data_IF_365145350267
#
_entry.id   IF_365145350267
#
_cell.length_a   1.000
_cell.length_b   1.000
_cell.length_c   1.000
_cell.angle_alpha   90.00
_cell.angle_beta   90.00
_cell.angle_gamma   90.00
#
_symmetry.space_group_name_H-M   'P 1'
#
loop_
_entity.id
_entity.type
_entity.pdbx_description
1 polymer ?
#
# COMPACT_ATOMS: atom_id res chain seq x y z
N UNK A 1 -17.92 -23.98 -21.40
CA UNK A 1 -17.49 -23.52 -22.32
C UNK A 1 -15.47 -23.51 -21.61
N UNK A 2 -14.99 -24.50 -21.79
CA UNK A 2 -13.59 -24.35 -21.79
C UNK A 2 -13.16 -22.94 -21.75
N UNK A 3 -12.57 -22.46 -21.02
CA UNK A 3 -11.78 -20.99 -20.97
C UNK A 3 -10.22 -21.54 -21.57
N UNK A 4 -9.85 -21.35 -22.34
CA UNK A 4 -8.73 -21.55 -23.01
C UNK A 4 -7.59 -20.96 -22.47
N UNK A 5 -6.63 -21.64 -21.59
CA UNK A 5 -5.40 -20.78 -20.73
C UNK A 5 -4.59 -20.35 -21.52
N UNK A 6 -5.08 -18.79 -21.90
CA UNK A 6 -3.67 -18.06 -22.68
C UNK A 6 -2.53 -18.42 -22.71
N UNK A 7 -1.86 -18.58 -23.31
CA UNK A 7 -0.15 -18.97 -23.36
C UNK A 7 0.55 -18.19 -23.06
N UNK A 8 0.63 -17.88 -21.56
CA UNK A 8 1.81 -16.69 -21.07
C UNK A 8 2.78 -16.51 -22.06
N UNK A 9 2.72 -15.41 -22.32
CA UNK A 9 3.21 -14.35 -23.58
C UNK A 9 4.72 -15.13 -23.25
N UNK A 10 5.84 -15.47 -24.28
CA UNK A 10 7.42 -15.35 -23.95
C UNK A 10 7.46 -14.21 -22.88
N UNK A 11 7.30 -13.12 -22.97
CA UNK A 11 8.03 -11.89 -22.69
C UNK A 11 7.20 -11.90 -20.54
N UNK A 12 6.22 -12.55 -20.64
CA UNK A 12 5.62 -12.59 -19.29
C UNK A 12 6.77 -13.53 -18.75
N UNK A 13 6.95 -14.95 -19.49
CA UNK A 13 7.92 -15.60 -18.78
C UNK A 13 9.46 -15.13 -18.61
N UNK A 14 9.73 -14.09 -19.16
CA UNK A 14 11.22 -13.26 -18.93
C UNK A 14 10.99 -12.58 -17.83
N UNK A 15 9.94 -12.06 -17.76
CA UNK A 15 9.79 -10.70 -16.36
C UNK A 15 9.52 -11.61 -14.99
N UNK A 16 8.55 -13.02 -15.61
CA UNK A 16 8.66 -14.23 -14.05
C UNK A 16 9.92 -14.41 -13.48
N UNK A 17 10.76 -15.00 -14.91
CA UNK A 17 12.26 -15.11 -14.60
C UNK A 17 12.94 -14.28 -13.28
N UNK A 18 12.61 -12.66 -13.69
CA UNK A 18 13.46 -12.30 -12.90
C UNK A 18 12.97 -12.28 -11.35
N UNK A 19 12.10 -12.95 -11.13
CA UNK A 19 11.56 -12.52 -9.39
C UNK A 19 12.68 -13.58 -8.63
N UNK A 20 13.56 -14.22 -9.16
CA UNK A 20 14.45 -15.59 -8.79
C UNK A 20 15.86 -14.17 -8.23
N UNK A 21 15.92 -13.33 -8.99
CA UNK A 21 17.21 -12.49 -8.71
C UNK A 21 17.38 -11.75 -7.52
N UNK A 22 16.04 -11.64 -6.68
CA UNK A 22 16.11 -11.14 -5.56
C UNK A 22 16.22 -9.27 -5.78
N UNK A 23 16.53 -8.65 -4.75
CA UNK A 23 16.15 -7.68 -4.55
C UNK A 23 18.02 -6.97 -4.72
N UNK A 24 18.09 -5.83 -6.14
CA UNK A 24 19.58 -5.55 -6.08
C UNK A 24 19.20 -3.69 -6.18
N UNK A 25 19.79 -3.24 -4.89
CA UNK A 25 19.88 -1.94 -4.72
C UNK A 25 20.73 -1.45 -5.72
N UNK A 26 20.32 0.09 -6.34
CA UNK A 26 21.06 0.44 -7.20
C UNK A 26 20.26 1.23 -8.41
N UNK A 27 20.77 1.95 -9.26
CA UNK A 27 19.86 2.95 -10.00
C UNK A 27 20.26 2.82 -11.24
N UNK A 28 21.82 2.50 -11.91
CA UNK A 28 22.01 2.05 -12.77
C UNK A 28 21.59 1.42 -13.82
N UNK A 29 20.99 0.47 -13.87
CA UNK A 29 20.31 -0.36 -14.78
C UNK A 29 18.93 0.58 -14.75
N UNK A 30 18.32 0.42 -14.29
CA UNK A 30 16.95 1.33 -14.17
C UNK A 30 17.62 2.76 -15.41
N UNK A 31 18.42 3.48 -14.94
CA UNK A 31 18.87 4.74 -15.70
C UNK A 31 19.06 4.47 -17.00
N UNK A 32 19.66 3.29 -17.41
CA UNK A 32 20.37 3.02 -18.90
C UNK A 32 19.25 2.70 -19.56
N UNK A 33 17.97 2.03 -19.25
CA UNK A 33 16.99 1.42 -19.84
C UNK A 33 15.98 2.77 -19.90
N UNK A 34 15.62 3.70 -18.99
CA UNK A 34 14.92 5.10 -18.85
C UNK A 34 15.36 5.83 -20.13
N UNK A 35 16.80 5.97 -20.43
CA UNK A 35 17.47 6.15 -21.77
C UNK A 35 17.27 5.61 -22.99
N UNK A 36 17.42 4.52 -22.75
CA UNK A 36 16.81 3.57 -23.96
C UNK A 36 15.79 3.84 -24.43
N UNK A 37 14.50 3.87 -23.65
CA UNK A 37 13.21 3.68 -23.67
C UNK A 37 13.08 5.55 -24.16
N UNK A 38 13.39 6.47 -24.04
CA UNK A 38 13.45 7.48 -24.68
C UNK A 38 12.92 8.57 -23.41
N UNK A 39 13.52 8.43 -21.87
CA UNK A 39 13.24 9.13 -21.07
C UNK A 39 11.51 9.59 -20.84
N UNK A 40 10.84 8.49 -20.67
CA UNK A 40 9.36 8.62 -21.18
C UNK A 40 8.70 9.30 -19.03
N UNK A 41 9.45 9.29 -18.06
CA UNK A 41 9.34 9.42 -16.82
C UNK A 41 9.51 11.14 -17.09
N UNK A 42 10.57 11.84 -17.66
CA UNK A 42 10.79 13.08 -18.38
C UNK A 42 9.39 13.84 -18.93
N UNK A 43 8.16 12.91 -19.02
CA UNK A 43 7.15 14.22 -20.15
C UNK A 43 6.07 14.63 -19.50
N UNK A 44 5.86 14.10 -17.65
CA UNK A 44 4.65 14.46 -16.80
C UNK A 44 5.36 14.95 -15.24
N UNK A 45 4.89 15.63 -14.35
CA UNK A 45 5.63 15.78 -13.21
C UNK A 45 5.17 14.73 -12.39
N UNK A 46 5.55 14.61 -11.13
CA UNK A 46 5.05 13.59 -9.91
C UNK A 46 5.54 13.57 -8.67
N UNK A 47 4.16 13.48 -7.90
CA UNK A 47 4.59 13.35 -6.35
C UNK A 47 4.63 11.93 -6.70
N UNK A 48 6.23 11.58 -5.38
CA UNK A 48 6.73 11.16 -5.11
C UNK A 48 6.79 10.09 -3.55
N UNK A 49 6.24 9.47 -3.27
CA UNK A 49 5.91 8.58 -2.26
C UNK A 49 6.64 7.92 -1.20
N UNK A 50 7.62 8.06 -0.17
CA UNK A 50 8.09 6.96 0.80
C UNK A 50 7.36 6.96 2.49
N UNK A 51 8.07 6.25 2.86
CA UNK A 51 7.75 5.96 4.03
C UNK A 51 7.53 4.35 3.97
N UNK A 52 7.50 3.85 5.81
CA UNK A 52 7.35 2.36 6.28
C UNK A 52 5.80 1.80 6.03
N UNK A 53 4.49 2.81 6.46
CA UNK A 53 3.46 2.15 6.39
C UNK A 53 2.59 3.86 6.03
N UNK A 54 1.45 3.51 5.54
CA UNK A 54 0.78 4.63 4.89
C UNK A 54 0.84 5.41 3.52
N UNK A 55 1.84 4.54 3.08
CA UNK A 55 2.08 5.14 1.56
C UNK A 55 1.27 5.10 0.48
N UNK A 56 0.82 3.76 0.03
CA UNK A 56 -0.01 3.15 -0.77
C UNK A 56 -1.34 4.03 -0.56
N UNK A 57 -2.01 3.98 0.64
CA UNK A 57 -3.51 4.68 1.17
C UNK A 57 -3.09 6.50 0.56
N UNK A 58 -1.53 7.16 0.79
CA UNK A 58 -1.57 8.37 0.58
C UNK A 58 -1.61 8.62 -1.07
N UNK A 59 -0.67 7.75 -1.86
CA UNK A 59 -0.66 7.59 -2.99
C UNK A 59 -2.02 7.51 -3.84
N UNK A 60 -2.70 6.52 -2.97
CA UNK A 60 -4.31 6.32 -4.09
C UNK A 60 -5.50 7.39 -3.56
N UNK A 61 -5.04 8.36 -2.43
CA UNK A 61 -5.93 9.35 -2.09
C UNK A 61 -5.52 10.47 -3.39
N UNK A 62 -4.14 11.22 -3.30
CA UNK A 62 -3.94 11.47 -4.22
C UNK A 62 -4.39 11.33 -5.41
N UNK A 63 -4.04 10.69 -6.12
CA UNK A 63 -4.21 10.26 -7.83
C UNK A 63 -5.67 10.25 -7.68
N UNK A 64 -6.54 9.88 -6.91
CA UNK A 64 -8.24 9.48 -7.03
C UNK A 64 -8.34 11.38 -7.11
N UNK A 65 -8.13 12.32 -5.60
CA UNK A 65 -8.34 13.88 -6.24
C UNK A 65 -7.67 14.41 -7.23
N UNK A 66 -6.97 14.09 -7.67
CA UNK A 66 -6.11 14.81 -9.31
C UNK A 66 -7.09 14.16 -10.09
N UNK A 67 -8.04 12.71 -10.12
CA UNK A 67 -8.38 12.27 -11.40
C UNK A 67 -10.15 13.01 -11.65
N UNK A 68 -10.76 13.53 -9.66
CA UNK A 68 -11.95 13.54 -9.62
C UNK A 68 -12.06 15.40 -9.80
N UNK A 69 -11.00 15.95 -10.24
CA UNK A 69 -10.81 17.36 -10.27
C UNK A 69 -10.20 17.35 -11.75
N UNK A 70 -10.74 16.64 -12.56
CA UNK A 70 -10.57 16.53 -14.04
C UNK A 70 -8.88 16.52 -14.98
N UNK A 71 -7.88 16.51 -13.35
CA UNK A 71 -6.56 16.05 -13.91
C UNK A 71 -6.17 14.86 -14.45
N UNK A 72 -5.98 13.95 -15.31
CA UNK A 72 -5.45 12.88 -15.66
C UNK A 72 -4.08 12.33 -14.69
N UNK A 73 -4.34 11.38 -13.98
CA UNK A 73 -3.65 10.81 -12.73
C UNK A 73 -2.72 9.01 -13.25
N UNK A 74 -1.75 9.42 -13.72
CA UNK A 74 -1.06 7.87 -13.52
C UNK A 74 -0.72 7.17 -12.16
N UNK A 75 -0.95 6.66 -11.49
CA UNK A 75 -0.29 5.59 -10.27
C UNK A 75 0.42 4.47 -10.12
N UNK A 76 1.62 4.91 -9.53
CA UNK A 76 2.13 3.44 -9.45
C UNK A 76 2.29 3.24 -7.32
N UNK A 77 1.84 1.82 -7.84
CA UNK A 77 2.12 1.38 -5.90
C UNK A 77 2.70 -0.32 -6.19
N UNK A 78 2.80 -0.69 -5.43
CA UNK A 78 3.29 -1.95 -5.32
C UNK A 78 3.34 -2.61 -3.03
N UNK A 79 3.41 -3.95 -3.18
CA UNK A 79 3.20 -5.17 -4.30
C UNK A 79 1.61 -4.82 -4.55
N UNK A 80 1.55 -5.74 -5.34
CA UNK A 80 0.15 -6.17 -6.12
C UNK A 80 -0.29 -7.04 -4.78
N UNK A 81 -1.84 -7.29 -4.64
CA UNK A 81 -2.49 -8.28 -4.75
C UNK A 81 -2.89 -9.50 -5.54
N UNK A 82 -3.41 -9.44 -7.04
CA UNK A 82 -3.98 -10.60 -7.50
C UNK A 82 -2.97 -10.72 -8.73
N UNK A 83 -2.62 -9.60 -9.55
CA UNK A 83 -2.07 -9.43 -10.81
C UNK A 83 -1.16 -8.43 -10.80
N UNK A 84 0.12 -8.12 -11.50
CA UNK A 84 0.71 -7.45 -11.71
C UNK A 84 0.22 -5.61 -12.43
N UNK A 85 -0.68 -5.94 -12.81
CA UNK A 85 -1.27 -4.48 -13.54
C UNK A 85 -1.40 -3.83 -12.72
N UNK A 86 -1.98 -4.59 -11.33
CA UNK A 86 -2.75 -2.83 -10.46
C UNK A 86 -1.49 -2.68 -9.90
N UNK A 87 -0.15 -2.65 -10.16
CA UNK A 87 0.61 -1.47 -9.73
C UNK A 87 0.87 -0.17 -10.72
N UNK A 88 0.03 -0.67 -11.86
CA UNK A 88 -0.22 0.61 -12.60
C UNK A 88 -1.50 0.81 -13.18
N UNK A 89 -2.15 1.78 -12.51
CA UNK A 89 -3.08 2.62 -12.85
C UNK A 89 -3.30 4.45 -13.73
N UNK A 90 -4.75 4.13 -14.38
CA UNK A 90 -4.29 5.50 -14.99
C UNK A 90 -5.83 5.95 -14.37
N UNK A 91 -6.02 7.12 -14.03
CA UNK A 91 -7.37 7.32 -13.50
C UNK A 91 -7.87 6.08 -12.44
N UNK A 92 -7.48 5.68 -11.71
CA UNK A 92 -7.50 4.94 -10.93
C UNK A 92 -7.94 3.59 -11.44
N UNK A 93 -8.09 2.92 -12.46
CA UNK A 93 -7.99 1.99 -13.09
C UNK A 93 -6.90 1.32 -13.99
N UNK A 94 -6.73 -0.26 -13.77
CA UNK A 94 -5.22 -0.84 -13.54
C UNK A 94 -5.44 -1.11 -15.42
N UNK A 95 -3.97 -0.99 -16.00
CA UNK A 95 -3.99 -1.23 -17.38
C UNK A 95 -3.94 -2.48 -17.69
N UNK A 96 -4.87 -1.95 -19.19
CA UNK A 96 -4.78 -3.69 -19.74
C UNK A 96 -3.89 -4.19 -19.87
N UNK A 97 -3.94 -5.65 -19.37
CA UNK A 97 -2.71 -6.73 -19.89
C UNK A 97 -2.28 -6.74 -21.13
N UNK A 98 -3.26 -6.29 -21.88
CA UNK A 98 -2.98 -6.43 -23.20
C UNK A 98 -1.68 -5.24 -23.34
N UNK A 99 -2.06 -3.70 -22.69
CA UNK A 99 -1.14 -2.74 -22.95
C UNK A 99 0.11 -2.63 -22.37
N UNK A 100 -0.28 -3.69 -20.96
CA UNK A 100 1.32 -4.49 -19.84
C UNK A 100 2.10 -4.97 -20.95
N UNK A 101 1.39 -5.65 -21.69
CA UNK A 101 2.57 -6.58 -22.35
C UNK A 101 3.14 -6.04 -23.41
N UNK A 102 2.59 -5.39 -24.31
CA UNK A 102 3.09 -4.31 -25.31
C UNK A 102 4.36 -3.82 -25.05
N UNK A 103 3.91 -2.81 -23.74
CA UNK A 103 4.84 -2.21 -23.14
C UNK A 103 6.03 -3.07 -22.43
N UNK A 104 5.86 -3.87 -21.85
CA UNK A 104 6.81 -5.13 -21.21
C UNK A 104 7.51 -5.34 -22.63
N UNK A 105 7.43 -5.76 -23.56
CA UNK A 105 8.10 -6.10 -24.80
C UNK A 105 9.08 -5.07 -25.02
N UNK A 106 8.69 -3.90 -25.10
CA UNK A 106 9.30 -2.41 -25.69
C UNK A 106 10.47 -2.64 -24.45
N UNK A 107 10.17 -3.00 -23.06
CA UNK A 107 11.21 -2.93 -21.83
C UNK A 107 12.42 -3.83 -22.26
N UNK A 108 12.01 -5.49 -22.52
CA UNK A 108 12.81 -6.48 -22.95
C UNK A 108 13.77 -6.08 -24.32
N UNK A 109 12.61 -5.46 -24.87
CA UNK A 109 14.01 -5.02 -26.39
C UNK A 109 15.09 -4.02 -25.98
N UNK A 110 14.73 -2.98 -24.44
CA UNK A 110 15.86 -2.22 -24.27
C UNK A 110 16.86 -2.75 -23.16
N UNK A 111 16.19 -4.05 -22.84
CA UNK A 111 17.42 -4.73 -21.79
C UNK A 111 18.34 -5.80 -22.58
N UNK A 112 17.92 -6.14 -23.99
CA UNK A 112 18.51 -6.80 -24.63
C UNK A 112 19.27 -6.03 -25.56
N UNK A 113 19.63 -4.84 -25.67
CA UNK A 113 20.65 -3.81 -26.30
C UNK A 113 21.79 -4.26 -26.53
N UNK A 114 23.09 -4.11 -26.83
CA UNK A 114 23.99 -3.75 -26.47
C UNK A 114 24.68 -2.42 -25.76
N UNK A 115 25.40 -2.88 -24.95
CA UNK A 115 25.46 -3.92 -24.04
C UNK A 115 24.22 -4.17 -23.00
N UNK A 116 23.77 -5.47 -22.85
CA UNK A 116 22.86 -6.09 -22.32
C UNK A 116 22.50 -5.40 -21.06
N UNK A 117 21.88 -5.20 -20.46
CA UNK A 117 21.70 -5.36 -18.77
C UNK A 117 20.41 -5.80 -18.77
N UNK A 118 20.37 -6.14 -17.03
CA UNK A 118 19.51 -7.27 -16.65
C UNK A 118 18.75 -6.35 -15.35
N UNK A 119 17.16 -5.77 -15.23
CA UNK A 119 16.45 -5.27 -15.12
C UNK A 119 16.11 -6.42 -13.57
N UNK A 120 15.45 -6.22 -12.52
CA UNK A 120 14.91 -6.71 -11.72
C UNK A 120 13.31 -6.46 -11.93
N UNK A 121 12.56 -7.44 -11.27
CA UNK A 121 11.29 -7.87 -11.61
C UNK A 121 10.72 -6.26 -11.19
N UNK A 122 11.14 -5.74 -10.11
CA UNK A 122 10.28 -4.43 -9.57
C UNK A 122 11.01 -2.99 -10.65
N UNK A 123 11.85 -3.16 -11.13
CA UNK A 123 12.63 -1.97 -11.84
C UNK A 123 11.73 -2.33 -13.69
N UNK A 124 11.60 -3.04 -13.72
CA UNK A 124 10.46 -3.91 -15.10
C UNK A 124 9.16 -2.89 -14.46
N UNK A 125 8.36 -3.50 -13.59
CA UNK A 125 7.47 -3.00 -13.18
C UNK A 125 7.56 -1.45 -13.20
N UNK A 126 8.52 -0.57 -12.51
CA UNK A 126 8.49 0.89 -12.83
C UNK A 126 8.59 1.20 -14.05
N UNK A 127 9.32 0.58 -15.41
CA UNK A 127 10.07 0.89 -16.30
C UNK A 127 8.83 0.98 -17.05
N UNK A 128 7.60 -0.40 -17.25
CA UNK A 128 6.26 -0.45 -17.69
C UNK A 128 5.52 0.92 -17.07
N UNK A 129 5.53 1.09 -15.83
CA UNK A 129 4.24 2.39 -15.39
C UNK A 129 5.16 3.63 -16.14
N UNK A 130 6.51 4.21 -16.18
CA UNK A 130 6.60 5.32 -16.68
C UNK A 130 6.53 5.56 -18.39
N UNK A 131 6.62 4.27 -19.01
CA UNK A 131 6.09 4.15 -20.21
C UNK A 131 4.57 4.50 -20.54
N UNK A 132 3.49 3.73 -19.77
CA UNK A 132 2.27 3.01 -20.16
C UNK A 132 1.84 4.76 -19.60
N UNK A 133 2.27 5.64 -18.55
CA UNK A 133 1.96 6.81 -18.14
C UNK A 133 1.96 7.94 -19.24
N UNK A 134 3.15 7.83 -19.59
CA UNK A 134 4.05 8.64 -20.79
C UNK A 134 2.94 8.46 -22.03
N UNK A 135 2.61 7.22 -22.21
CA UNK A 135 1.72 7.00 -24.14
C UNK A 135 0.44 7.39 -23.72
N UNK A 136 0.01 7.30 -22.42
CA UNK A 136 -0.97 7.76 -22.12
C UNK A 136 -1.83 9.46 -22.03
N UNK A 137 -0.22 10.07 -21.88
CA UNK A 137 -0.42 11.79 -21.89
C UNK A 137 -0.85 11.86 -20.21
N UNK A 138 -0.78 11.25 -19.39
CA UNK A 138 -1.19 12.32 -18.44
C UNK A 138 -0.67 13.38 -17.78
N UNK A 139 -1.48 14.40 -17.04
CA UNK A 139 -0.83 15.33 -16.73
C UNK A 139 -0.05 15.09 -15.23
N UNK A 140 -0.36 13.96 -14.99
CA UNK A 140 0.76 13.98 -13.47
C UNK A 140 0.87 12.74 -13.43
N UNK A 141 1.84 12.17 -12.07
CA UNK A 141 1.86 10.47 -11.48
C UNK A 141 2.27 10.85 -10.16
N UNK A 142 1.77 10.08 -9.65
CA UNK A 142 1.45 9.54 -8.16
C UNK A 142 2.61 7.97 -8.11
N UNK A 143 3.77 8.37 -7.61
CA UNK A 143 4.60 7.48 -7.51
C UNK A 143 5.00 7.23 -6.31
N UNK A 144 4.87 5.69 -5.88
CA UNK A 144 4.93 5.08 -4.13
C UNK A 144 6.78 4.35 -4.60
N UNK A 145 7.20 4.41 -3.38
CA UNK A 145 8.61 3.53 -3.27
C UNK A 145 8.45 2.36 -3.38
N UNK A 146 9.15 0.97 -3.43
CA UNK A 146 9.00 -0.03 -3.14
C UNK A 146 9.34 -0.50 -1.80
N UNK A 147 11.15 -0.20 -1.59
CA UNK A 147 11.55 -0.33 -0.54
C UNK A 147 12.85 0.97 -0.52
N UNK A 148 12.77 1.33 1.00
CA UNK A 148 13.79 2.39 1.14
C UNK A 148 12.88 4.16 0.12
N UNK A 149 14.36 4.59 -0.43
CA UNK A 149 14.53 5.54 -1.03
C UNK A 149 15.25 6.07 -1.85
N UNK A 150 16.45 6.07 -1.26
CA UNK A 150 18.04 6.32 -1.70
C UNK A 150 18.35 5.33 -3.00
N UNK A 151 18.23 4.04 -2.91
CA UNK A 151 18.55 3.46 -4.19
C UNK A 151 17.32 2.66 -4.95
N UNK A 152 15.92 2.89 -4.90
CA UNK A 152 15.08 2.93 -4.91
C UNK A 152 14.88 3.02 -6.47
N UNK A 153 14.67 1.60 -7.59
CA UNK A 153 13.75 2.78 -9.18
C UNK A 153 13.10 4.24 -9.57
N UNK A 154 12.68 4.31 -8.47
CA UNK A 154 11.17 5.30 -8.45
C UNK A 154 12.19 6.70 -7.86
N UNK A 155 13.06 6.36 -7.56
CA UNK A 155 14.13 7.59 -7.36
C UNK A 155 14.61 8.40 -8.37
N UNK A 156 14.21 7.89 -9.95
CA UNK A 156 14.45 8.36 -10.98
C UNK A 156 13.09 9.13 -11.49
N UNK A 157 12.35 8.97 -11.15
CA UNK A 157 10.73 9.88 -11.46
C UNK A 157 11.11 11.31 -11.44
N UNK A 158 11.03 12.13 -12.23
CA UNK A 158 10.52 13.57 -12.44
C UNK A 158 9.79 14.12 -10.89
N UNK A 159 10.11 13.90 -10.37
CA UNK A 159 9.47 14.96 -8.98
C UNK A 159 9.53 15.82 -8.72
N UNK A 160 8.36 16.50 -8.28
CA UNK A 160 8.06 18.08 -7.98
C UNK A 160 7.69 18.21 -6.82
N UNK A 161 7.60 17.57 -6.12
CA UNK A 161 7.23 16.83 -4.77
C UNK A 161 7.45 15.54 -4.47
N UNK A 162 7.58 15.26 -3.08
CA UNK A 162 8.22 14.03 -2.51
C UNK A 162 7.59 14.40 -0.85
N UNK A 163 7.10 13.11 -0.34
CA UNK A 163 6.33 12.81 0.78
C UNK A 163 6.66 12.00 1.16
N UNK A 164 6.70 12.30 2.89
CA UNK A 164 7.70 11.51 3.95
C UNK A 164 6.04 10.57 4.49
N UNK A 165 5.57 9.38 4.75
CA UNK A 165 4.56 9.21 5.58
C UNK A 165 5.12 8.35 6.79
N UNK A 166 4.59 8.09 7.69
CA UNK A 166 5.36 7.18 8.71
C UNK A 166 6.67 6.37 8.62
N UNK A 167 7.07 6.41 9.43
CA UNK A 167 8.21 5.58 9.73
C UNK A 167 7.87 4.51 10.87
N UNK A 168 9.07 3.41 10.48
CA UNK A 168 8.64 1.99 11.77
C UNK A 168 9.47 1.35 11.53
N UNK A 169 9.93 0.38 12.24
CA UNK A 169 11.25 -0.44 12.06
C UNK A 169 10.64 -1.71 10.71
N UNK A 170 10.77 -1.83 10.00
CA UNK A 170 10.95 -2.82 8.63
C UNK A 170 11.87 -2.93 8.29
N UNK A 171 12.01 -4.18 7.40
CA UNK A 171 13.12 -4.40 6.45
C UNK A 171 14.67 -4.08 7.18
N UNK A 172 14.53 -4.36 8.19
CA UNK A 172 16.10 -3.71 9.09
C UNK A 172 17.07 -4.72 8.61
N UNK A 173 17.07 -5.93 7.89
CA UNK A 173 18.48 -6.37 7.17
C UNK A 173 18.89 -5.44 6.20
N UNK A 174 18.20 -4.54 5.62
CA UNK A 174 18.45 -3.89 4.55
C UNK A 174 18.47 -2.24 4.54
N UNK A 175 17.58 -1.79 5.58
CA UNK A 175 17.60 -0.22 5.70
C UNK A 175 17.95 0.07 6.78
N UNK A 176 18.41 -1.10 7.59
CA UNK A 176 19.32 -0.63 9.20
C UNK A 176 17.95 -0.77 10.16
N UNK A 177 18.77 -1.34 11.79
CA UNK A 177 18.20 -1.66 12.73
C UNK A 177 17.77 -0.50 13.43
N UNK A 178 17.65 0.78 13.50
CA UNK A 178 17.19 1.73 13.85
C UNK A 178 16.03 2.49 12.62
N UNK A 179 15.55 3.96 13.89
CA UNK A 179 14.18 4.96 12.95
C UNK A 179 15.48 5.84 12.21
N UNK A 180 16.30 6.20 12.89
CA UNK A 180 17.31 7.19 12.13
C UNK A 180 17.63 7.01 11.01
N UNK A 181 18.63 5.36 10.86
CA UNK A 181 19.39 4.61 9.56
C UNK A 181 17.90 4.55 8.29
N UNK A 182 16.55 4.42 8.84
CA UNK A 182 15.33 4.00 7.92
C UNK A 182 15.24 5.26 7.16
N UNK A 183 15.16 6.34 8.36
CA UNK A 183 15.11 7.64 7.86
C UNK A 183 15.60 8.42 6.80
N UNK A 184 17.04 8.06 7.39
CA UNK A 184 18.53 8.15 5.98
C UNK A 184 17.77 7.85 4.57
N UNK A 185 17.29 6.34 4.61
CA UNK A 185 17.15 5.63 3.52
C UNK A 185 16.00 6.21 3.28
N UNK A 186 15.47 6.69 3.74
CA UNK A 186 13.60 6.99 2.93
C UNK A 186 13.59 8.32 2.63
N UNK A 187 14.23 9.46 3.39
CA UNK A 187 14.41 11.21 3.00
C UNK A 187 14.99 11.19 1.80
N UNK A 188 16.12 9.99 1.58
CA UNK A 188 16.70 10.28 0.02
C UNK A 188 15.63 10.20 -1.01
N UNK A 189 14.82 10.27 -0.90
CA UNK A 189 13.56 10.28 -2.30
C UNK A 189 13.65 12.40 -2.17
N UNK A 190 14.46 13.08 -1.77
CA UNK A 190 14.39 14.69 -1.63
C UNK A 190 14.80 14.88 -2.59
N UNK A 191 14.86 15.89 -3.67
CA UNK A 191 15.44 16.55 -4.60
C UNK A 191 15.76 17.88 -4.44
N UNK A 192 16.94 18.54 -4.76
CA UNK A 192 17.26 20.12 -4.98
C UNK A 192 15.57 20.89 -5.34
N UNK A 193 14.81 21.56 -5.13
CA UNK A 193 13.48 22.45 -5.81
C UNK A 193 12.46 21.91 -5.56
N UNK A 194 12.39 20.46 -5.11
CA UNK A 194 10.96 19.78 -4.66
C UNK A 194 10.45 20.46 -3.34
N UNK A 195 9.02 20.39 -3.75
CA UNK A 195 8.42 20.35 -2.20
C UNK A 195 8.59 19.29 -1.61
N UNK A 196 8.67 19.33 -0.68
CA UNK A 196 9.39 18.58 0.60
C UNK A 196 7.80 18.76 2.01
N UNK A 197 7.16 17.03 1.97
CA UNK A 197 6.02 17.06 3.15
C UNK A 197 6.59 15.86 4.32
N UNK A 198 6.93 15.96 5.31
CA UNK A 198 7.39 14.67 6.17
C UNK A 198 6.37 14.98 7.38
N UNK A 199 5.98 13.55 7.27
CA UNK A 199 5.32 13.26 8.64
C UNK A 199 5.78 13.55 10.32
N UNK A 200 5.58 14.06 11.05
CA UNK A 200 6.09 14.37 12.09
C UNK A 200 6.97 12.94 12.83
N UNK A 201 8.18 12.95 13.37
CA UNK A 201 8.33 11.74 14.16
C UNK A 201 8.47 12.44 15.34
N UNK A 202 8.52 11.56 16.37
CA UNK A 202 8.68 11.67 17.75
C UNK A 202 10.05 11.04 18.18
N UNK A 203 10.79 10.41 17.23
CA UNK A 203 12.55 9.88 17.75
C UNK A 203 13.14 11.15 17.08
N UNK A 204 14.07 11.44 17.88
CA UNK A 204 15.06 12.64 17.27
C UNK A 204 15.65 12.41 16.94
N UNK A 205 16.65 10.98 16.26
CA UNK A 205 17.39 10.65 15.41
C UNK A 205 17.02 10.64 14.05
N UNK A 206 15.21 10.16 14.21
CA UNK A 206 14.97 10.24 12.76
C UNK A 206 14.63 11.37 11.94
N UNK A 207 13.90 12.54 12.72
CA UNK A 207 13.88 13.87 12.85
C UNK A 207 14.87 14.35 12.33
N UNK A 208 16.41 14.46 13.06
CA UNK A 208 17.46 15.33 12.24
C UNK A 208 18.32 14.16 11.34
N UNK A 209 17.79 12.75 11.27
CA UNK A 209 17.88 12.48 9.47
C UNK A 209 17.42 12.88 8.36
N UNK A 210 16.04 13.07 8.78
CA UNK A 210 15.68 13.77 7.89
C UNK A 210 15.81 15.26 7.48
N UNK A 211 15.73 15.92 8.07
CA UNK A 211 16.26 17.38 8.27
C UNK A 211 17.34 17.10 7.58
N UNK A 212 18.42 16.96 8.11
CA UNK A 212 19.91 16.27 7.39
C UNK A 212 19.53 15.82 5.44
N UNK A 213 18.65 15.19 5.39
CA UNK A 213 18.49 14.74 4.16
C UNK A 213 17.96 16.49 2.85
N UNK A 214 17.27 17.53 3.88
CA UNK A 214 16.92 18.39 3.32
C UNK A 214 17.90 19.61 3.19
N UNK A 215 18.12 19.75 1.68
CA UNK A 215 19.25 21.01 1.90
C UNK A 215 18.42 22.51 1.34
N UNK A 216 17.08 22.52 0.80
CA UNK A 216 16.53 23.63 0.44
C UNK A 216 14.96 23.41 2.05
N UNK A 217 15.61 24.07 3.09
CA UNK A 217 13.96 24.00 4.17
C UNK A 217 12.91 24.95 3.77
N UNK A 218 13.37 26.34 2.98
CA UNK A 218 12.40 26.94 2.45
C UNK A 218 10.91 26.32 1.60
N UNK A 219 11.29 25.09 1.04
CA UNK A 219 10.03 24.29 0.92
C UNK A 219 9.90 23.03 1.45
N UNK A 220 10.33 22.83 2.52
CA UNK A 220 10.11 21.15 3.02
C UNK A 220 9.68 22.01 4.39
N UNK A 221 8.33 20.97 4.51
CA UNK A 221 7.46 20.82 5.59
C UNK A 221 6.98 19.74 6.74
N UNK A 222 7.04 19.90 8.09
CA UNK A 222 6.03 18.74 8.94
C UNK A 222 5.16 18.96 8.98
N UNK A 223 4.25 17.77 8.89
CA UNK A 223 3.07 17.27 9.16
C UNK A 223 2.73 16.50 10.64
N UNK A 224 1.90 17.87 11.33
CA UNK A 224 1.87 16.92 12.95
C UNK A 224 0.52 17.60 13.05
N UNK A 225 -0.26 16.25 13.50
CA UNK A 225 -1.63 16.23 14.07
C UNK A 225 -3.00 16.99 12.64
N UNK A 226 -3.12 18.53 13.11
CA UNK A 226 -3.81 19.22 12.59
C UNK A 226 -3.04 20.11 11.94
N UNK A 227 -1.95 20.60 11.96
CA UNK A 227 -0.90 21.90 11.36
C UNK A 227 0.18 21.20 10.42
N UNK A 228 0.70 22.10 9.73
CA UNK A 228 1.78 22.63 8.91
C UNK A 228 2.90 23.02 9.53
N UNK A 229 4.26 23.02 9.56
CA UNK A 229 5.42 23.29 10.44
C UNK A 229 6.49 23.51 9.12
N UNK A 230 7.18 24.49 9.09
CA UNK A 230 8.27 24.14 8.40
C UNK A 230 9.20 23.27 9.13
N UNK A 231 10.24 22.73 8.41
CA UNK A 231 11.12 21.55 8.70
C UNK A 231 12.19 22.62 10.03
N UNK A 232 12.55 23.48 9.85
CA UNK A 232 13.78 24.47 10.41
C UNK A 232 12.51 25.42 11.11
N UNK A 233 11.75 24.99 11.90
CA UNK A 233 11.09 26.29 12.08
C UNK A 233 11.38 26.62 13.87
N UNK A 234 11.63 28.12 13.90
CA UNK A 234 12.01 28.80 15.01
C UNK A 234 10.91 29.12 15.33
N UNK A 235 10.67 28.31 16.67
CA UNK A 235 9.36 28.61 18.03
C UNK A 235 9.40 30.09 18.43
N UNK A 236 9.82 31.17 17.68
CA UNK A 236 10.30 32.58 17.97
C UNK A 236 9.04 33.15 16.79
N UNK A 237 8.70 32.60 15.96
CA UNK A 237 8.17 32.85 14.47
C UNK A 237 6.52 31.75 14.03
N UNK A 238 6.13 31.85 14.52
CA UNK A 238 5.12 30.77 14.79
C UNK A 238 3.63 31.26 13.28
N UNK A 239 4.31 30.55 12.15
CA UNK A 239 3.20 30.99 11.21
C UNK A 239 2.89 29.27 10.87
N UNK A 240 1.70 29.33 11.70
CA UNK A 240 0.95 27.87 11.63
C UNK A 240 0.07 27.64 10.82
N UNK A 241 0.18 26.82 9.36
CA UNK A 241 -1.00 26.90 8.39
C UNK A 241 -1.90 26.12 9.29
N UNK A 242 -3.07 26.40 9.76
CA UNK A 242 -4.45 25.28 10.41
C UNK A 242 -4.46 24.43 8.75
N UNK A 243 -4.60 23.37 9.04
CA UNK A 243 -5.11 22.25 7.81
C UNK A 243 -6.54 22.02 8.59
N UNK A 244 -7.78 22.49 8.15
CA UNK A 244 -8.83 21.78 8.57
C UNK A 244 -8.64 20.34 9.00
N UNK A 245 -10.07 20.34 9.76
CA UNK A 245 -10.34 18.84 10.26
C UNK A 245 -11.12 18.38 9.10
N UNK A 246 -11.43 17.08 9.12
CA UNK A 246 -12.30 16.62 8.67
C UNK A 246 -13.49 15.99 9.18
N UNK A 247 -14.47 16.83 8.91
CA UNK A 247 -16.04 16.83 9.88
C UNK A 247 -16.30 15.06 9.03
N UNK A 248 -16.82 14.42 9.87
CA UNK A 248 -18.20 13.11 8.82
C UNK A 248 -17.01 12.02 8.67
N UNK A 249 -15.86 12.08 9.34
CA UNK A 249 -15.04 10.78 9.21
C UNK A 249 -14.96 9.64 10.41
N UNK A 250 -15.93 9.64 11.32
CA UNK A 250 -15.81 8.92 12.51
C UNK A 250 -15.86 7.75 12.42
N UNK A 251 -15.97 6.92 11.16
CA UNK A 251 -15.85 5.03 10.96
C UNK A 251 -14.11 5.11 10.36
N UNK A 252 -13.03 6.53 10.56
CA UNK A 252 -11.95 6.46 9.79
C UNK A 252 -11.02 6.14 10.89
N UNK A 253 -9.93 5.20 10.77
CA UNK A 253 -8.54 4.89 11.14
C UNK A 253 -7.96 6.30 11.30
N UNK A 254 -7.39 6.31 12.23
CA UNK A 254 -6.42 7.78 12.09
C UNK A 254 -5.38 7.99 11.40
N UNK A 255 -4.80 6.78 11.26
CA UNK A 255 -3.88 6.54 9.52
C UNK A 255 -4.34 6.74 8.47
N UNK A 256 -5.50 6.31 8.39
CA UNK A 256 -6.55 6.83 6.85
C UNK A 256 -6.42 8.09 6.81
N UNK A 257 -7.22 8.81 7.92
CA UNK A 257 -7.01 10.54 7.82
C UNK A 257 -5.98 11.21 7.87
N UNK A 258 -5.01 10.03 8.08
CA UNK A 258 -3.70 10.94 8.11
C UNK A 258 -2.93 11.34 7.00
N UNK A 259 -3.06 10.07 6.08
CA UNK A 259 -2.75 9.98 4.67
C UNK A 259 -3.90 10.75 3.94
N UNK A 260 -4.93 11.62 4.06
CA UNK A 260 -6.19 12.21 3.82
C UNK A 260 -5.47 13.77 3.79
N UNK A 261 -4.98 13.58 5.10
CA UNK A 261 -4.48 15.45 5.46
C UNK A 261 -2.80 15.52 4.49
N UNK A 262 -2.18 14.64 4.91
CA UNK A 262 -1.35 14.40 4.00
C UNK A 262 -1.06 14.79 2.78
N UNK A 263 -1.83 14.46 1.75
CA UNK A 263 -2.52 14.54 0.34
C UNK A 263 -3.26 15.75 -0.04
N UNK A 264 -4.22 16.51 0.74
CA UNK A 264 -4.93 17.40 1.04
C UNK A 264 -3.76 18.60 1.00
N UNK A 265 -2.30 18.45 2.43
CA UNK A 265 -1.71 19.59 2.21
C UNK A 265 -0.70 19.65 1.20
N UNK A 266 -0.30 18.39 0.39
CA UNK A 266 0.57 18.27 -0.83
C UNK A 266 0.10 18.92 -1.93
N UNK A 267 -1.25 18.59 -2.48
CA UNK A 267 -2.36 19.30 -3.18
C UNK A 267 -2.00 21.02 -3.40
N UNK A 268 -2.71 20.82 -1.55
CA UNK A 268 -2.75 22.33 -1.44
C UNK A 268 -1.31 23.69 -1.64
N UNK A 269 -0.13 23.00 -1.54
CA UNK A 269 1.19 23.38 -1.51
C UNK A 269 1.43 23.78 -3.12
N UNK A 270 1.19 22.52 -3.61
CA UNK A 270 1.46 21.85 -5.21
C UNK A 270 0.66 22.95 -6.27
N UNK A 271 -0.61 24.30 -5.38
CA UNK A 271 -1.33 25.29 -5.64
C UNK A 271 -2.54 23.90 -6.56
N UNK A 272 -2.84 23.00 -6.55
CA UNK A 272 -4.00 22.23 -7.04
C UNK A 272 -5.28 22.31 -6.12
N UNK A 273 -5.76 23.55 -5.91
CA UNK A 273 -6.31 24.14 -5.09
C UNK A 273 -8.15 22.89 -5.46
N UNK A 274 -8.54 22.95 -6.66
CA UNK A 274 -9.47 22.04 -6.66
C UNK A 274 -9.05 20.76 -6.36
N UNK A 275 -8.55 19.89 -6.80
CA UNK A 275 -8.10 19.06 -6.24
C UNK A 275 -7.66 18.56 -4.62
N UNK A 276 -7.36 19.51 -3.87
CA UNK A 276 -7.20 19.51 -2.27
C UNK A 276 -8.30 19.81 -2.06
N UNK A 277 -9.34 19.99 -2.48
CA UNK A 277 -10.53 20.30 -2.26
C UNK A 277 -11.72 19.22 -2.62
N UNK A 278 -11.29 18.26 -3.37
CA UNK A 278 -11.68 16.95 -3.93
C UNK A 278 -10.80 15.80 -2.91
N UNK A 279 -10.05 16.44 -1.93
CA UNK A 279 -9.88 14.99 -1.30
C UNK A 279 -10.61 14.25 -0.09
N UNK A 280 -11.71 15.44 0.34
CA UNK A 280 -12.72 14.69 1.27
C UNK A 280 -13.57 13.23 0.06
N UNK A 281 -13.95 13.82 -1.06
CA UNK A 281 -14.26 13.17 -1.89
C UNK A 281 -13.61 11.77 -2.53
N UNK A 282 -12.53 12.11 -2.68
CA UNK A 282 -11.76 10.97 -3.26
C UNK A 282 -11.64 10.17 -1.90
N UNK A 283 -11.12 10.42 -0.87
CA UNK A 283 -11.84 9.92 0.58
C UNK A 283 -12.53 8.33 0.29
N UNK A 284 -13.70 9.01 0.62
CA UNK A 284 -15.55 7.79 0.10
C UNK A 284 -15.43 7.54 -1.41
N UNK A 285 -14.49 7.88 -2.22
CA UNK A 285 -15.03 7.01 -3.64
C UNK A 285 -13.77 5.99 -3.47
N UNK A 286 -12.43 6.13 -2.63
CA UNK A 286 -11.75 5.35 -2.66
C UNK A 286 -12.18 3.97 -1.95
N UNK A 287 -11.83 2.94 -2.62
CA UNK A 287 -11.51 1.26 -2.70
C UNK A 287 -10.35 1.10 -2.47
N UNK A 288 -9.76 0.94 -1.24
CA UNK A 288 -8.64 0.79 -1.75
C UNK A 288 -8.27 -1.13 -1.36
N UNK A 289 -8.22 -2.32 -2.67
CA UNK A 289 -7.95 -2.77 -1.92
C UNK A 289 -7.01 -4.13 -0.84
N UNK A 290 -7.56 -4.46 0.00
CA UNK A 290 -7.26 -5.53 1.02
C UNK A 290 -6.93 -4.75 2.05
N UNK A 291 -7.06 -2.88 2.02
CA UNK A 291 -6.96 -2.16 3.21
C UNK A 291 -8.55 -1.66 4.04
N UNK A 292 -8.61 -2.32 5.09
CA UNK A 292 -9.67 -2.42 6.38
C UNK A 292 -10.68 -2.55 5.17
N UNK A 293 -10.54 -2.98 3.92
CA UNK A 293 -11.67 -3.10 2.75
C UNK A 293 -12.57 -4.12 3.60
N UNK A 294 -14.02 -4.10 3.38
CA UNK A 294 -15.40 -4.31 3.56
C UNK A 294 -15.91 -4.64 2.38
N UNK A 295 -16.32 -6.05 2.25
CA UNK A 295 -16.92 -6.94 1.07
C UNK A 295 -18.45 -7.52 2.13
N UNK A 296 -18.88 -8.04 1.15
CA UNK A 296 -20.07 -9.18 1.26
C UNK A 296 -19.57 -10.42 -0.04
N UNK A 297 -19.78 -11.71 0.27
CA UNK A 297 -19.71 -12.91 0.03
C UNK A 297 -21.13 -13.64 0.56
N UNK A 298 -21.63 -14.21 -0.41
CA UNK A 298 -22.30 -15.12 -0.23
C UNK A 298 -23.53 -14.82 1.18
N UNK A 299 -23.44 -13.79 1.08
CA UNK A 299 -24.45 -13.54 2.39
C UNK A 299 -23.68 -12.84 3.44
N UNK A 300 -22.19 -13.51 3.61
CA UNK A 300 -21.85 -13.05 4.61
C UNK A 300 -20.66 -11.74 4.70
N UNK A 301 -20.90 -11.08 5.94
CA UNK A 301 -19.95 -9.78 5.70
C UNK A 301 -18.58 -10.18 6.17
N UNK A 302 -17.61 -9.61 4.95
CA UNK A 302 -15.97 -9.74 5.11
C UNK A 302 -15.54 -8.46 5.38
N UNK A 303 -15.16 -8.36 6.46
CA UNK A 303 -13.07 -7.39 6.67
C UNK A 303 -12.23 -7.66 6.13
N UNK A 304 -11.25 -7.70 5.31
CA UNK A 304 -10.13 -7.73 4.80
C UNK A 304 -9.07 -6.89 4.78
N UNK A 305 -7.98 -6.94 5.60
CA UNK A 305 -6.81 -6.36 5.64
C UNK A 305 -4.96 -6.62 5.29
N UNK A 306 -4.59 -6.18 4.54
CA UNK A 306 -3.33 -6.98 4.61
C UNK A 306 -2.21 -6.51 5.73
N UNK A 307 -2.37 -5.81 6.39
CA UNK A 307 -1.30 -6.03 7.71
C UNK A 307 -0.31 -7.18 7.77
N UNK A 308 0.87 -6.71 7.35
CA UNK A 308 1.60 -7.72 7.25
C UNK A 308 3.26 -7.65 7.86
N UNK A 309 3.44 -6.43 9.14
CA UNK A 309 4.39 -6.34 10.02
C UNK A 309 3.77 -6.26 11.58
N UNK A 310 4.15 -6.13 12.98
CA UNK A 310 3.90 -5.66 14.18
C UNK A 310 3.30 -4.17 14.00
N UNK A 311 3.64 -2.75 13.91
CA UNK A 311 3.11 -2.19 13.21
C UNK A 311 1.89 -2.01 12.66
N UNK A 312 1.92 -2.13 11.70
CA UNK A 312 0.52 -2.45 11.44
C UNK A 312 -0.51 -3.62 11.27
N UNK A 313 -0.50 -4.18 11.73
CA UNK A 313 -1.20 -5.58 12.85
C UNK A 313 -1.97 -4.79 13.52
N UNK A 314 -0.83 -3.87 14.57
CA UNK A 314 -0.99 -3.42 15.83
C UNK A 314 -2.72 -2.18 15.63
N UNK A 315 -2.19 -1.20 14.67
CA UNK A 315 -2.99 -0.34 13.97
C UNK A 315 -4.35 -0.75 13.09
N UNK A 316 -4.54 -2.03 12.88
CA UNK A 316 -5.68 -2.36 12.58
C UNK A 316 -6.12 -2.97 14.03
N UNK A 317 -5.93 -3.64 14.39
CA UNK A 317 -6.53 -4.16 15.56
C UNK A 317 -7.19 -3.38 16.81
N UNK A 318 -6.40 -2.15 16.61
CA UNK A 318 -6.90 -1.22 17.40
C UNK A 318 -7.99 -0.26 16.93
N UNK A 319 -7.59 -0.35 15.40
CA UNK A 319 -8.84 0.18 15.12
C UNK A 319 -10.13 -0.15 14.81
N UNK A 320 -10.04 -1.66 14.66
CA UNK A 320 -11.34 -2.81 15.11
C UNK A 320 -12.02 -2.68 15.95
N UNK A 321 -10.70 -2.42 17.60
CA UNK A 321 -11.53 -2.32 18.86
C UNK A 321 -12.35 -0.86 18.54
N UNK A 322 -11.70 0.48 18.58
CA UNK A 322 -13.13 1.56 18.18
C UNK A 322 -14.07 1.34 17.79
N UNK A 323 -13.58 0.63 16.79
CA UNK A 323 -15.26 0.44 15.61
C UNK A 323 -16.14 -0.67 16.15
N UNK A 324 -16.11 -1.57 17.04
CA UNK A 324 -16.43 -2.18 17.77
C UNK A 324 -17.06 -1.94 18.78
N UNK A 325 -16.22 -1.02 19.83
CA UNK A 325 -16.65 -0.16 20.91
C UNK A 325 -17.73 0.79 21.09
N UNK A 326 -17.81 1.81 19.32
CA UNK A 326 -18.38 2.64 18.92
C UNK A 326 -19.77 2.35 18.08
N UNK A 327 -20.19 0.69 18.01
CA UNK A 327 -20.70 -0.09 17.60
C UNK A 327 -21.12 0.44 15.35
N UNK A 328 -19.88 0.54 15.16
CA UNK A 328 -19.40 1.48 13.64
C UNK A 328 -19.24 -0.39 13.00
N UNK A 329 -18.67 -1.37 13.60
CA UNK A 329 -18.71 -2.42 12.92
C UNK A 329 -18.66 -3.86 14.13
N UNK A 330 -19.70 -4.86 13.67
CA UNK A 330 -19.99 -5.65 14.39
C UNK A 330 -18.63 -6.64 14.75
N UNK A 331 -18.79 -7.29 15.83
CA UNK A 331 -17.50 -7.99 16.03
C UNK A 331 -17.53 -9.13 15.22
N UNK A 332 -16.30 -9.78 14.88
CA UNK A 332 -15.90 -10.80 13.96
C UNK A 332 -16.38 -11.94 14.41
N UNK A 333 -17.21 -12.93 14.32
CA UNK A 333 -17.18 -14.17 14.36
C UNK A 333 -16.34 -15.13 14.47
N UNK A 334 -15.37 -14.97 13.01
CA UNK A 334 -14.70 -15.87 12.41
C UNK A 334 -13.13 -15.08 12.26
N UNK A 335 -11.99 -15.36 12.28
CA UNK A 335 -10.96 -14.89 11.88
C UNK A 335 -10.20 -15.88 11.19
N UNK A 336 -9.63 -15.55 9.68
CA UNK A 336 -8.96 -16.25 8.95
C UNK A 336 -7.49 -15.23 8.87
N UNK A 337 -6.46 -16.13 9.36
CA UNK A 337 -5.29 -15.67 9.88
C UNK A 337 -4.26 -16.45 9.34
N UNK A 338 -3.52 -15.86 8.22
CA UNK A 338 -1.99 -16.51 7.84
C UNK A 338 -0.71 -15.47 7.47
N UNK A 339 0.09 -15.90 7.47
CA UNK A 339 1.24 -14.89 7.26
C UNK A 339 2.78 -15.62 6.64
N UNK A 340 3.70 -14.54 6.01
CA UNK A 340 4.91 -15.09 5.87
C UNK A 340 5.41 -14.88 6.80
N UNK A 341 6.97 -15.19 6.85
CA UNK A 341 8.02 -15.17 7.95
C UNK A 341 8.07 -13.92 8.75
N UNK A 342 7.83 -13.48 9.98
CA UNK A 342 8.17 -12.10 10.75
C UNK A 342 9.47 -12.61 11.58
N UNK A 343 10.56 -11.31 11.82
CA UNK A 343 11.25 -11.62 12.77
C UNK A 343 10.85 -11.35 14.15
N UNK A 344 10.11 -11.09 14.57
CA UNK A 344 8.95 -10.99 15.67
C UNK A 344 8.00 -11.52 15.60
N UNK A 345 7.56 -13.01 15.24
CA UNK A 345 6.50 -13.60 15.69
C UNK A 345 5.17 -12.90 16.77
N UNK A 346 6.14 -13.01 18.04
CA UNK A 346 5.47 -12.77 19.04
C UNK A 346 4.49 -11.66 18.87
N UNK A 347 5.29 -10.79 18.81
CA UNK A 347 4.88 -9.10 18.49
C UNK A 347 3.73 -8.76 17.71
N UNK A 348 4.17 -9.90 16.51
CA UNK A 348 2.89 -9.76 15.00
C UNK A 348 1.95 -10.20 15.44
N UNK A 349 1.55 -10.95 16.13
CA UNK A 349 0.16 -11.77 16.55
C UNK A 349 -0.20 -11.27 17.81
N UNK A 350 0.74 -10.89 19.05
CA UNK A 350 -0.02 -10.01 20.24
C UNK A 350 -1.21 -9.27 20.03
N UNK A 351 -1.13 -8.17 18.92
CA UNK A 351 -2.76 -7.07 18.96
C UNK A 351 -3.24 -8.31 18.53
N UNK A 352 -3.70 -9.25 17.57
CA UNK A 352 -4.47 -9.85 17.03
C UNK A 352 -5.16 -10.55 18.19
N UNK A 353 -3.84 -11.30 19.44
CA UNK A 353 -4.95 -11.99 20.31
C UNK A 353 -5.48 -11.42 21.07
N UNK A 354 -4.57 -9.98 21.51
CA UNK A 354 -5.72 -8.72 22.42
C UNK A 354 -6.81 -8.41 21.82
N UNK A 355 -7.20 -8.38 20.75
CA UNK A 355 -8.26 -8.32 20.04
C UNK A 355 -10.02 -9.55 20.16
N UNK A 356 -9.24 -10.56 20.06
CA UNK A 356 -9.73 -12.18 20.09
C UNK A 356 -10.14 -11.95 21.70
N UNK A 357 -9.98 -11.36 22.62
CA UNK A 357 -9.88 -11.53 24.16
C UNK A 357 -10.86 -10.52 24.27
N UNK A 358 -10.62 -9.56 23.75
CA UNK A 358 -11.60 -8.02 24.02
C UNK A 358 -12.88 -8.58 23.31
N UNK A 359 -13.04 -8.43 21.87
CA UNK A 359 -13.81 -8.98 21.55
C UNK A 359 -15.10 -10.44 21.28
N UNK A 360 -14.59 -10.98 22.33
CA UNK A 360 -15.01 -12.28 22.72
C UNK A 360 -15.16 -13.43 21.68
N UNK A 361 -13.80 -13.24 20.25
CA UNK A 361 -13.80 -14.01 19.29
C UNK A 361 -13.97 -15.59 19.59
N UNK A 362 -14.60 -16.12 19.00
CA UNK A 362 -14.18 -17.74 18.92
C UNK A 362 -13.93 -18.32 18.40
N UNK A 363 -13.78 -17.93 17.14
CA UNK A 363 -12.90 -18.95 16.25
C UNK A 363 -11.90 -18.56 15.51
N UNK A 364 -10.53 -18.94 14.93
CA UNK A 364 -9.70 -18.63 13.98
C UNK A 364 -8.90 -19.90 13.05
N UNK A 365 -9.12 -19.48 11.63
CA UNK A 365 -8.88 -20.54 10.80
C UNK A 365 -7.28 -19.84 10.74
N UNK A 366 -6.35 -21.13 10.68
CA UNK A 366 -5.25 -20.55 10.14
C UNK A 366 -4.96 -21.25 9.15
N UNK A 367 -4.07 -20.13 8.25
CA UNK A 367 -3.76 -20.54 6.40
C UNK A 367 -2.57 -20.56 6.08
N UNK A 368 -2.00 -20.84 5.69
CA UNK A 368 -0.77 -20.43 4.59
C UNK A 368 -1.07 -20.07 3.21
N UNK A 369 -0.26 -18.32 3.02
CA UNK A 369 -0.74 -17.88 1.84
C UNK A 369 0.00 -18.60 0.94
N UNK A 370 -0.28 -18.38 -0.09
CA UNK A 370 0.05 -19.15 -1.54
C UNK A 370 1.00 -17.75 -2.18
N UNK A 371 1.68 -18.11 -3.34
CA UNK A 371 2.46 -17.92 -3.90
C UNK A 371 3.42 -16.49 -3.72
N UNK A 372 3.46 -16.70 -2.02
CA UNK A 372 4.83 -15.79 -1.57
C UNK A 372 5.89 -15.44 -2.11
N UNK A 373 6.98 -14.57 -2.09
CA UNK A 373 8.25 -14.83 -1.82
C UNK A 373 8.91 -15.35 -1.51
N UNK A 374 8.41 -15.84 -0.13
CA UNK A 374 8.97 -16.63 0.90
C UNK A 374 8.27 -17.64 1.30
N UNK A 375 8.14 -18.88 1.78
CA UNK A 375 7.32 -19.70 1.90
C UNK A 375 6.70 -19.18 3.07
N UNK A 376 5.29 -19.47 3.50
CA UNK A 376 3.98 -19.18 4.79
C UNK A 376 4.87 -20.03 5.98
N UNK A 377 4.43 -19.13 7.03
CA UNK A 377 4.56 -19.53 7.96
C UNK A 377 3.48 -20.92 8.15
N UNK A 378 3.90 -21.89 8.11
CA UNK A 378 2.95 -23.40 8.90
C UNK A 378 1.91 -22.93 9.44
N UNK A 379 0.88 -23.36 9.03
CA UNK A 379 -0.75 -23.61 9.97
C UNK A 379 -0.24 -24.44 10.97
N UNK A 380 0.57 -25.15 11.40
CA UNK A 380 1.06 -25.82 12.70
C UNK A 380 1.79 -25.47 13.16
N UNK A 381 2.89 -24.60 12.50
CA UNK A 381 3.49 -23.34 13.34
C UNK A 381 2.47 -22.24 14.40
N UNK A 382 1.56 -21.84 13.42
CA UNK A 382 0.40 -20.41 14.01
C UNK A 382 -0.23 -20.86 14.56
N UNK A 383 -0.71 -22.50 14.63
CA UNK A 383 -1.53 -22.81 15.48
C UNK A 383 -0.74 -23.05 16.88
N UNK A 384 -0.22 -23.34 16.80
CA UNK A 384 1.22 -23.57 18.05
C UNK A 384 1.22 -22.43 19.01
N UNK A 385 2.04 -20.82 18.28
CA UNK A 385 1.63 -19.74 18.37
C UNK A 385 0.83 -19.28 19.26
N UNK A 386 -0.29 -19.19 18.63
CA UNK A 386 -1.62 -18.42 18.79
C UNK A 386 -2.05 -19.77 19.88
N UNK A 387 -1.77 -20.77 20.52
CA UNK A 387 -2.03 -21.41 21.77
C UNK A 387 -0.85 -21.28 23.06
N UNK A 388 0.04 -21.32 22.71
CA UNK A 388 1.23 -20.74 23.69
C UNK A 388 0.90 -19.39 24.00
N UNK A 389 0.04 -18.74 23.48
CA UNK A 389 0.08 -17.22 24.29
C UNK A 389 -1.35 -17.12 24.80
N UNK A 390 -1.99 -18.07 24.94
CA UNK A 390 -2.84 -18.22 25.78
C UNK A 390 -4.31 -17.72 24.99
N UNK A 391 -4.34 -18.22 23.93
CA UNK A 391 -6.25 -17.51 23.41
C UNK A 391 -6.67 -18.19 23.63
N UNK A 392 -7.86 -18.04 24.03
CA UNK A 392 -9.27 -18.92 24.70
C UNK A 392 -10.19 -19.37 23.44
N UNK A 393 -9.52 -19.88 22.14
CA UNK A 393 -10.63 -19.67 21.49
C UNK A 393 -10.22 -21.36 20.54
N UNK A 394 -11.38 -21.82 19.57
CA UNK A 394 -10.99 -22.89 18.78
C UNK A 394 -10.42 -22.29 17.84
N UNK A 395 -9.12 -23.08 17.30
CA UNK A 395 -8.27 -22.92 16.39
C UNK A 395 -8.40 -24.48 15.06
N UNK A 396 -8.55 -24.28 14.24
CA UNK A 396 -8.64 -25.09 13.20
C UNK A 396 -7.52 -24.79 12.38
N UNK A 397 -6.79 -25.37 11.33
CA UNK A 397 -5.64 -25.32 10.85
C UNK A 397 -6.46 -25.83 9.14
N UNK A 398 -6.31 -25.03 8.28
CA UNK A 398 -6.68 -25.00 6.71
C UNK A 398 -5.41 -24.69 6.09
N UNK A 399 -4.32 -25.14 5.38
CA UNK A 399 -3.44 -25.09 4.74
C UNK A 399 -3.67 -24.06 3.63
N UNK A 400 -4.95 -24.87 3.03
CA UNK A 400 -5.51 -23.68 1.49
C UNK A 400 -6.16 -22.48 2.35
N UNK A 401 -6.04 -21.77 1.47
CA UNK A 401 -6.88 -20.03 2.06
C UNK A 401 -8.31 -20.74 1.53
N UNK A 402 -8.29 -20.58 0.11
CA UNK A 402 -9.63 -21.21 -0.23
C UNK A 402 -10.66 -22.35 0.29
N UNK A 403 -10.16 -23.28 1.34
CA UNK A 403 -10.68 -24.11 2.56
C UNK A 403 -11.02 -23.14 3.87
N UNK A 404 -9.99 -22.15 4.18
CA UNK A 404 -10.61 -21.72 5.16
C UNK A 404 -10.96 -20.78 4.96
N UNK A 405 -11.46 -20.20 3.49
CA UNK A 405 -12.56 -19.62 3.33
C UNK A 405 -13.84 -19.74 3.27
N UNK A 406 -14.24 -21.01 2.58
CA UNK A 406 -15.61 -22.39 3.03
C UNK A 406 -15.74 -22.34 4.12
N UNK A 407 -14.92 -23.14 5.23
CA UNK A 407 -15.11 -23.25 6.30
C UNK A 407 -15.39 -22.12 7.27
N UNK A 408 -14.86 -20.48 6.82
CA UNK A 408 -15.75 -19.15 7.50
C UNK A 408 -16.79 -19.13 7.17
N UNK A 409 -16.84 -19.33 5.81
CA UNK A 409 -18.61 -18.88 5.70
C UNK A 409 -19.88 -19.95 6.29
N UNK A 410 -18.83 -21.36 6.40
CA UNK A 410 -20.00 -22.22 7.42
C UNK A 410 -20.37 -21.95 8.60
N UNK A 411 -18.91 -21.15 9.43
CA UNK A 411 -18.85 -21.11 10.69
C UNK A 411 -19.85 -19.37 10.71
N UNK A 412 -19.28 -18.48 9.93
CA UNK A 412 -19.79 -17.28 9.65
C UNK A 412 -21.29 -16.94 9.60
N UNK A 413 -22.00 -17.82 8.72
CA UNK A 413 -23.11 -18.29 8.18
C UNK A 413 -24.14 -18.43 9.02
N UNK A 414 -24.27 -18.83 10.10
CA UNK A 414 -25.06 -19.45 10.67
C UNK A 414 -25.87 -18.22 12.10
N UNK A 415 -27.13 -17.72 11.98
CA UNK A 415 -27.77 -17.10 12.30
C UNK A 415 -27.85 -16.75 13.63
N UNK A 416 -27.49 -15.26 14.33
CA UNK A 416 -27.69 -14.11 13.63
C UNK A 416 -26.06 -14.34 12.28
N UNK A 417 -26.03 -14.27 11.87
CA UNK A 417 -24.85 -13.95 10.71
C UNK A 417 -23.61 -13.00 10.97
N UNK A 418 -22.57 -13.60 11.18
CA UNK A 418 -21.33 -12.96 11.71
C UNK A 418 -20.20 -12.22 10.84
N UNK A 419 -19.89 -11.76 11.04
CA UNK A 419 -18.58 -10.65 10.12
C UNK A 419 -17.17 -12.03 10.37
N UNK A 420 -16.97 -11.76 9.03
CA UNK A 420 -15.14 -12.62 8.88
C UNK A 420 -14.11 -11.24 8.80
N UNK A 421 -13.23 -11.80 9.59
CA UNK A 421 -12.05 -10.70 9.44
C UNK A 421 -11.31 -11.85 8.96
N UNK A 422 -10.15 -11.47 8.19
CA UNK A 422 -8.94 -12.03 7.05
C UNK A 422 -8.21 -10.92 7.01
N UNK A 423 -7.11 -11.30 7.50
CA UNK A 423 -5.61 -10.50 8.12
C UNK A 423 -4.20 -11.45 7.76
N UNK A 424 -3.08 -10.69 8.07
CA UNK A 424 -1.61 -11.49 8.01
C UNK A 424 -1.07 -11.06 7.23
N UNK A 425 -1.28 -11.11 6.16
CA UNK A 425 -0.51 -11.44 4.60
C UNK A 425 -0.96 -10.78 3.37
N UNK A 426 -0.18 -9.70 2.88
CA UNK A 426 -0.85 -9.46 0.95
C UNK A 426 -1.39 -10.75 0.73
N UNK A 427 -0.56 -11.43 0.15
CA UNK A 427 -0.74 -12.88 -0.35
C UNK A 427 -1.96 -13.70 -0.17
N UNK A 428 -2.36 -13.43 1.22
CA UNK A 428 -3.19 -14.15 1.98
C UNK A 428 -4.89 -13.66 1.21
N UNK A 429 -5.00 -12.30 1.14
CA UNK A 429 -5.75 -11.76 1.28
C UNK A 429 -5.42 -11.55 -0.49
N UNK A 430 -5.02 -11.65 -1.32
CA UNK A 430 -4.66 -11.74 -2.77
C UNK A 430 -5.92 -13.03 -3.10
N UNK A 431 -5.14 -14.20 -2.45
CA UNK A 431 -5.45 -15.49 -2.37
C UNK A 431 -7.23 -15.72 -2.54
N UNK A 432 -7.71 -14.84 -0.87
CA UNK A 432 -8.64 -14.66 -0.72
C UNK A 432 -10.03 -14.21 -2.12
N UNK A 433 -9.10 -12.91 -2.23
CA UNK A 433 -10.05 -12.23 -3.98
C UNK A 433 -10.19 -13.29 -4.53
N UNK A 434 -8.85 -13.86 -5.34
CA UNK A 434 -8.83 -14.89 -6.29
C UNK A 434 -9.98 -16.19 -5.83
N UNK A 435 -10.21 -16.46 -4.87
CA UNK A 435 -10.60 -17.80 -4.03
C UNK A 435 -12.92 -17.05 -3.99
N UNK A 436 -12.80 -15.93 -4.15
CA UNK A 436 -14.05 -15.47 -4.22
C UNK A 436 -14.63 -14.85 -5.76
N UNK A 437 -13.30 -15.02 -6.58
CA UNK A 437 -13.79 -14.30 -8.38
C UNK A 437 -13.63 -12.78 -8.40
N UNK A 438 -12.69 -11.96 -7.22
CA UNK A 438 -12.79 -10.67 -7.13
C UNK A 438 -11.21 -10.60 -7.36
N UNK A 439 -10.92 -10.95 -8.71
CA UNK A 439 -9.18 -10.62 -8.99
C UNK A 439 -9.72 -10.31 -10.45
N UNK A 440 -10.32 -9.54 -11.00
CA UNK A 440 -10.45 -8.61 -12.39
C UNK A 440 -10.20 -7.08 -12.11
N UNK A 441 -9.86 -6.51 -13.23
CA UNK A 441 -9.80 -5.15 -13.35
C UNK A 441 -10.82 -4.22 -12.33
N UNK A 442 -11.96 -4.65 -12.55
CA UNK A 442 -13.11 -3.89 -11.83
C UNK A 442 -13.21 -4.03 -10.16
N UNK A 443 -12.65 -5.12 -9.68
CA UNK A 443 -12.61 -5.26 -8.50
C UNK A 443 -11.35 -4.76 -7.76
N UNK A 444 -10.18 -4.49 -9.06
CA UNK A 444 -8.63 -3.77 -8.91
C UNK A 444 -8.87 -2.31 -9.21
N UNK A 445 -9.97 -1.46 -9.44
CA UNK A 445 -10.01 -0.48 -9.80
C UNK A 445 -10.20 0.18 -8.59
N UNK A 446 -9.55 1.27 -8.04
CA UNK A 446 -9.78 2.04 -6.68
C UNK A 446 -10.17 3.15 -7.12
N UNK A 447 -10.92 4.12 -7.98
CA UNK A 447 -11.45 5.15 -7.67
C UNK A 447 -12.95 4.50 -8.30
N UNK A 448 -14.16 4.49 -7.80
CA UNK A 448 -15.34 3.79 -8.00
C UNK A 448 -16.21 5.05 -7.42
N UNK A 449 -17.47 5.33 -8.38
CA UNK A 449 -18.83 5.38 -7.64
C UNK A 449 -19.22 4.84 -6.50
N UNK A 450 -19.64 5.32 -5.28
CA UNK A 450 -19.91 4.99 -4.07
C UNK A 450 -21.14 4.85 -4.61
N UNK A 451 -22.17 3.78 -4.49
CA UNK A 451 -23.37 3.15 -4.73
C UNK A 451 -24.24 3.83 -3.12
N UNK A 452 -25.46 4.85 -3.61
CA UNK A 452 -26.17 5.56 -2.89
C UNK A 452 -26.60 4.89 -1.63
N UNK A 453 -26.23 3.83 -1.21
CA UNK A 453 -26.21 2.99 -0.11
C UNK A 453 -25.77 2.43 0.37
N UNK A 454 -24.24 2.77 0.42
CA UNK A 454 -23.24 2.44 1.21
C UNK A 454 -22.17 3.64 1.95
N UNK A 455 -23.33 4.39 2.20
CA UNK A 455 -22.52 6.03 2.98
C UNK A 455 -22.55 5.15 4.63
N UNK A 456 -20.85 4.86 4.70
CA UNK A 456 -20.71 4.58 6.20
C UNK A 456 -22.02 5.35 7.31
N UNK A 457 -23.48 4.09 7.46
CA UNK A 457 -23.75 4.36 9.00
C UNK A 457 -23.65 3.46 10.08
#
# INVERSE_FOLDING_TARGET
MAVQGAKESEVRFWMESLRTMGMRPGLEVTSVLLTRLGMPQMKFPSIHVAGSNGKGSCCVILANALSLSGISCGLFTSPHLCFVEERIRIDGVPISTKNFDSILQKVKDAADQNPSVMPSYYEVTFLVAMMAFAEAGVDRAVIETGLGGRLDSTRLCYADACVLTELALEHTDILGDTLEKIATEKAAIYRPGCLFIARWNYDDGARNAIENSVLDHSKAWWWRYDRAMGIRFDMANESHRPIPDFEGFDGWAPYQKEAARLAKMTLGMLHYHDAAEMVESAVLHTVWPGRMQRLEYKGVPLLIDAAHNPSGMEKVCEQLRIQMESDIYPTPGVIIFGCTPQSDIVGFIQPLIELIVDGEIKHVLVTEPQKGRRPAVSSTELLHELESQGAPILIEKHPQPSAALERALELAGVKPVQPILALGSLYLIGNLLQAMGLDDVHSMTVLRPVPENQYWT
#
